data_IF_556451992905
#
_entry.id   IF_556451992905
#
_cell.length_a   1.000
_cell.length_b   1.000
_cell.length_c   1.000
_cell.angle_alpha   90.00
_cell.angle_beta   90.00
_cell.angle_gamma   90.00
#
_symmetry.space_group_name_H-M   'P 1'
#
loop_
_entity.id
_entity.type
_entity.pdbx_description
1 polymer ?
#
# COMPACT_ATOMS: atom_id res chain seq x y z
N UNK A 1 -14.88 -33.19 13.76
CA UNK A 1 -14.43 -33.66 12.79
C UNK A 1 -13.03 -32.58 12.32
N UNK A 2 -11.90 -32.15 12.26
CA UNK A 2 -11.11 -31.47 12.05
C UNK A 2 -10.74 -31.33 10.32
N UNK A 3 -11.44 -30.81 9.28
CA UNK A 3 -11.23 -30.82 8.08
C UNK A 3 -9.50 -30.23 7.52
N UNK A 4 -8.54 -31.14 7.26
CA UNK A 4 -7.18 -30.88 6.92
C UNK A 4 -7.43 -30.42 5.76
N UNK A 5 -7.06 -28.86 5.78
CA UNK A 5 -7.31 -28.44 4.29
C UNK A 5 -6.41 -28.75 4.10
N UNK A 6 -5.81 -29.53 2.72
CA UNK A 6 -4.13 -29.73 2.14
C UNK A 6 -4.00 -28.69 1.12
N UNK A 7 -3.32 -27.94 1.46
CA UNK A 7 -2.56 -26.82 0.90
C UNK A 7 -1.28 -27.92 0.22
N UNK A 8 -1.66 -27.40 -1.29
CA UNK A 8 -1.05 -27.55 -3.17
C UNK A 8 -0.32 -26.51 -2.84
N UNK A 9 0.91 -26.29 -2.75
CA UNK A 9 2.14 -25.28 -3.32
C UNK A 9 2.85 -26.17 -4.65
N UNK A 10 2.67 -25.09 -5.33
CA UNK A 10 3.50 -24.97 -6.66
C UNK A 10 4.65 -23.84 -7.12
N UNK A 11 5.44 -23.69 -7.41
CA UNK A 11 6.31 -22.57 -7.74
C UNK A 11 5.90 -22.28 -9.51
N UNK A 12 5.16 -21.40 -9.58
CA UNK A 12 5.48 -20.90 -10.93
C UNK A 12 6.48 -19.85 -11.33
N UNK A 13 6.34 -19.66 -12.90
CA UNK A 13 7.29 -18.81 -13.25
C UNK A 13 6.86 -17.70 -13.91
N UNK A 14 7.82 -16.33 -13.15
CA UNK A 14 7.02 -15.14 -13.66
C UNK A 14 6.60 -14.99 -15.22
N UNK A 15 7.07 -15.59 -16.23
CA UNK A 15 6.22 -15.27 -17.42
C UNK A 15 5.31 -16.07 -17.08
N UNK A 16 4.73 -16.34 -16.62
CA UNK A 16 3.24 -17.05 -15.94
C UNK A 16 2.28 -16.39 -17.16
N UNK A 17 1.50 -16.70 -18.53
CA UNK A 17 0.29 -15.98 -19.06
C UNK A 17 -0.99 -15.64 -17.91
N UNK A 18 -0.79 -15.87 -16.88
CA UNK A 18 -2.25 -15.65 -16.10
C UNK A 18 -2.17 -14.24 -15.70
N UNK A 19 -3.54 -13.31 -15.61
CA UNK A 19 -3.87 -12.36 -14.99
C UNK A 19 -4.27 -12.02 -13.79
N UNK A 20 -4.06 -11.53 -13.08
CA UNK A 20 -3.96 -11.90 -11.17
C UNK A 20 -4.88 -10.45 -10.57
N UNK A 21 -5.44 -10.82 -9.66
CA UNK A 21 -6.34 -9.31 -9.09
C UNK A 21 -5.98 -9.61 -7.55
N UNK A 22 -5.26 -8.59 -6.89
CA UNK A 22 -4.76 -8.69 -5.80
C UNK A 22 -6.30 -8.49 -4.41
N UNK A 23 -6.22 -9.54 -3.85
CA UNK A 23 -7.11 -9.36 -3.06
C UNK A 23 -6.57 -8.72 -1.45
N UNK A 24 -7.93 -8.12 -1.14
CA UNK A 24 -7.63 -6.67 -0.06
C UNK A 24 -7.17 -7.63 1.12
N UNK A 25 -5.72 -7.30 1.66
CA UNK A 25 -5.39 -7.38 3.03
C UNK A 25 -6.09 -6.68 4.53
N UNK A 26 -6.53 -7.00 4.79
CA UNK A 26 -7.70 -6.66 6.33
C UNK A 26 -6.59 -6.18 7.19
N UNK A 27 -5.46 -6.53 7.35
CA UNK A 27 -4.42 -6.28 8.44
C UNK A 27 -4.06 -4.75 8.09
N UNK A 28 -4.52 -4.28 9.33
CA UNK A 28 -3.50 -3.02 8.81
C UNK A 28 -2.00 -2.63 9.19
N UNK A 29 -1.43 -1.82 8.51
CA UNK A 29 -0.45 -1.13 9.17
C UNK A 29 -0.64 -0.03 10.63
N UNK A 30 0.50 -0.09 11.38
CA UNK A 30 0.34 0.53 12.88
C UNK A 30 0.87 1.45 12.67
N UNK A 31 2.16 1.58 11.74
CA UNK A 31 2.83 3.32 11.47
C UNK A 31 2.84 3.53 10.33
N UNK A 32 3.64 4.95 9.84
CA UNK A 32 3.93 5.15 8.84
C UNK A 32 5.36 4.45 8.00
N UNK A 33 5.98 4.24 9.16
CA UNK A 33 7.58 4.03 9.21
C UNK A 33 7.16 2.03 8.58
N UNK A 34 6.40 1.25 9.06
CA UNK A 34 5.74 0.20 8.49
C UNK A 34 5.62 0.30 7.24
N UNK A 35 4.87 0.83 6.75
CA UNK A 35 4.10 1.35 5.28
C UNK A 35 5.71 1.30 4.44
N UNK A 36 5.75 2.30 4.90
CA UNK A 36 7.70 2.95 4.24
C UNK A 36 8.74 1.45 4.45
N UNK A 37 8.77 1.15 4.90
CA UNK A 37 9.76 -0.22 5.46
C UNK A 37 9.50 -1.64 4.57
N UNK A 38 7.82 -1.31 4.03
CA UNK A 38 6.79 -2.82 3.41
C UNK A 38 6.66 -2.26 1.92
N UNK A 39 6.16 -1.03 1.55
CA UNK A 39 6.24 -1.04 -0.10
C UNK A 39 6.96 0.26 -0.51
N UNK A 40 7.15 -0.01 -1.91
CA UNK A 40 8.35 0.11 -2.67
C UNK A 40 7.58 2.69 -2.81
N UNK A 41 8.19 2.76 -2.49
CA UNK A 41 7.42 4.24 -2.76
C UNK A 41 8.55 5.25 -4.20
N UNK A 42 7.83 5.51 -4.78
CA UNK A 42 7.93 5.92 -6.30
C UNK A 42 7.29 7.04 -7.24
N UNK A 43 7.30 7.68 -7.15
CA UNK A 43 6.22 8.74 -8.37
C UNK A 43 6.19 8.05 -9.82
N UNK A 44 7.12 7.82 -10.12
CA UNK A 44 7.28 6.89 -11.56
C UNK A 44 6.39 5.94 -11.40
N UNK A 45 5.89 5.09 -10.50
CA UNK A 45 5.22 3.60 -10.08
C UNK A 45 3.53 4.03 -10.85
N UNK A 46 3.29 3.85 -11.93
CA UNK A 46 2.13 3.22 -12.32
C UNK A 46 1.39 2.35 -11.51
N UNK A 47 0.73 2.98 -11.07
CA UNK A 47 -0.14 1.56 -9.79
C UNK A 47 0.40 1.77 -8.20
N UNK A 48 0.90 3.23 -7.97
CA UNK A 48 1.55 2.73 -6.59
C UNK A 48 0.08 2.59 -5.31
N UNK A 49 0.24 1.93 -4.64
CA UNK A 49 -0.58 1.77 -3.43
C UNK A 49 -0.97 3.09 -2.48
N UNK A 50 -2.00 3.23 -2.80
CA UNK A 50 -3.17 4.08 -1.82
C UNK A 50 -3.30 3.77 -0.68
N UNK A 51 -3.64 4.57 0.43
CA UNK A 51 -3.40 4.33 1.74
C UNK A 51 -4.86 4.99 2.32
N UNK A 52 -5.45 4.58 3.05
CA UNK A 52 -6.42 5.43 4.26
C UNK A 52 -6.32 5.22 5.74
N UNK A 53 -6.20 5.81 6.81
CA UNK A 53 -6.80 5.97 7.73
C UNK A 53 -8.45 5.83 8.27
N UNK A 54 -8.78 5.43 9.32
CA UNK A 54 -10.22 4.94 9.98
C UNK A 54 -10.49 6.59 10.90
N UNK A 55 -9.68 7.06 11.22
CA UNK A 55 -9.19 8.16 11.69
C UNK A 55 -8.67 9.31 11.72
N UNK A 56 -9.74 10.92 11.75
CA UNK A 56 -8.70 11.60 11.22
C UNK A 56 -7.38 12.37 11.45
N UNK A 57 -7.17 12.76 10.48
CA UNK A 57 -5.37 13.08 10.34
C UNK A 57 -5.13 14.36 10.36
N UNK A 58 -4.75 15.38 11.66
CA UNK A 58 -4.87 16.36 11.78
C UNK A 58 -2.90 16.62 11.96
N UNK A 59 -2.73 17.50 10.98
CA UNK A 59 -1.44 18.07 10.31
C UNK A 59 -1.38 19.47 10.38
N UNK A 60 -0.20 19.93 10.19
CA UNK A 60 0.16 21.82 10.05
C UNK A 60 -0.59 22.34 8.71
N UNK A 61 -0.07 21.43 7.95
CA UNK A 61 -1.17 21.65 6.36
C UNK A 61 -2.39 21.56 6.29
N UNK A 62 -3.27 20.58 7.13
CA UNK A 62 -4.38 20.90 7.42
C UNK A 62 -5.21 19.52 7.79
N UNK A 63 -6.50 18.95 7.32
CA UNK A 63 -6.86 17.64 7.95
C UNK A 63 -6.97 16.91 6.68
N UNK A 64 -6.51 15.86 6.83
CA UNK A 64 -7.44 14.49 6.02
C UNK A 64 -8.10 13.73 6.96
N UNK A 65 -9.18 13.69 6.36
CA UNK A 65 -10.48 12.91 6.77
C UNK A 65 -10.46 11.88 6.89
N UNK A 66 -11.17 10.88 7.68
CA UNK A 66 -11.06 9.92 8.22
C UNK A 66 -11.47 8.96 6.72
N UNK A 67 -11.20 7.78 6.47
CA UNK A 67 -11.58 7.03 5.12
C UNK A 67 -11.23 7.95 4.17
N UNK A 68 -10.26 8.52 3.86
CA UNK A 68 -9.91 9.09 2.33
C UNK A 68 -8.53 8.98 2.42
N UNK A 69 -8.74 8.79 1.19
CA UNK A 69 -7.34 7.84 0.22
C UNK A 69 -6.20 8.87 0.14
N UNK A 70 -4.79 8.61 0.09
CA UNK A 70 -3.98 9.45 0.30
C UNK A 70 -2.46 8.15 -0.53
N UNK A 71 -1.62 8.79 -1.23
CA UNK A 71 -0.03 8.07 -1.47
C UNK A 71 1.09 8.61 -1.24
N UNK A 72 1.76 8.20 -0.37
CA UNK A 72 3.10 8.23 -0.09
C UNK A 72 4.23 8.64 -0.95
N UNK A 73 4.40 10.10 -1.80
CA UNK A 73 5.68 10.38 -2.95
C UNK A 73 6.66 10.30 -2.90
N UNK A 74 7.05 10.91 -1.50
CA UNK A 74 8.80 10.42 -1.28
C UNK A 74 9.21 10.94 0.28
N UNK A 75 10.14 10.03 -0.08
CA UNK A 75 10.71 10.19 1.90
C UNK A 75 11.47 11.04 2.08
N UNK A 76 11.59 11.94 3.07
CA UNK A 76 12.40 13.47 3.29
C UNK A 76 13.28 13.07 4.69
N UNK A 77 14.22 13.29 5.06
CA UNK A 77 15.27 13.38 6.25
C UNK A 77 15.78 14.55 6.19
N UNK A 78 15.69 15.55 7.41
CA UNK A 78 16.36 16.35 7.77
C UNK A 78 16.60 16.37 8.76
N UNK A 79 17.32 17.12 9.05
CA UNK A 79 18.06 16.90 10.45
C UNK A 79 18.01 16.06 11.68
N UNK A 80 17.48 14.85 11.05
CA UNK A 80 17.30 13.50 11.85
C UNK A 80 16.02 13.41 12.34
N UNK A 81 14.91 14.17 11.51
CA UNK A 81 13.44 14.10 12.08
C UNK A 81 13.19 13.57 9.65
N UNK A 82 12.97 12.17 10.17
CA UNK A 82 12.31 11.92 8.77
C UNK A 82 10.56 11.66 8.59
N UNK A 83 10.33 12.01 7.61
CA UNK A 83 9.17 12.53 7.18
C UNK A 83 9.14 12.09 5.55
N UNK A 84 7.27 11.71 5.40
CA UNK A 84 6.84 10.91 4.32
C UNK A 84 6.35 12.52 3.53
N UNK A 85 6.41 12.47 2.42
CA UNK A 85 5.27 13.61 1.59
C UNK A 85 4.00 12.46 1.09
N UNK A 86 2.80 13.20 1.45
CA UNK A 86 2.10 12.27 0.88
C UNK A 86 1.40 13.66 -0.03
N UNK A 87 0.36 12.78 -0.88
CA UNK A 87 -0.40 13.76 -1.79
C UNK A 87 -2.08 12.74 -1.82
N UNK A 88 -2.79 14.36 -1.32
CA UNK A 88 -4.47 13.37 -1.36
C UNK A 88 -4.99 14.22 -2.60
N UNK A 89 -5.75 13.74 -3.83
CA UNK A 89 -6.72 13.87 -4.42
C UNK A 89 -8.05 14.43 -3.97
N UNK A 90 -8.41 15.80 -4.50
CA UNK A 90 -9.79 16.09 -4.18
C UNK A 90 -10.19 16.32 -4.96
N UNK A 91 -11.62 16.29 -5.99
CA UNK A 91 -12.03 16.63 -7.19
C UNK A 91 -10.88 16.82 -7.97
N UNK A 92 -10.44 17.88 -8.75
CA UNK A 92 -9.04 18.06 -9.39
C UNK A 92 -8.41 19.06 -8.66
N UNK A 93 -7.71 19.01 -7.69
CA UNK A 93 -7.12 19.84 -6.75
C UNK A 93 -6.38 18.47 -6.09
N UNK A 94 -4.82 18.75 -6.44
CA UNK A 94 -3.90 18.01 -5.23
C UNK A 94 -3.64 18.53 -3.69
N UNK A 95 -3.59 18.06 -3.05
CA UNK A 95 -3.06 18.59 -1.38
C UNK A 95 -2.00 17.57 -1.31
N UNK A 96 -0.71 18.35 -0.91
CA UNK A 96 0.28 17.82 -0.29
C UNK A 96 0.40 17.86 1.27
N UNK A 97 0.91 16.95 2.07
CA UNK A 97 0.72 17.51 3.48
C UNK A 97 2.51 16.77 3.79
N UNK A 98 2.63 16.73 5.23
CA UNK A 98 3.67 15.59 5.63
C UNK A 98 3.23 14.72 6.73
N UNK A 99 3.82 13.75 6.50
CA UNK A 99 3.82 12.91 7.94
C UNK A 99 4.74 12.44 8.15
N UNK A 100 5.33 12.77 9.95
CA UNK A 100 6.26 12.04 10.16
C UNK A 100 6.60 10.37 9.99
N UNK A 101 7.62 9.97 9.85
CA UNK A 101 7.52 8.15 10.28
C UNK A 101 7.32 7.45 11.16
N UNK A 102 7.81 8.30 12.24
CA UNK A 102 7.13 7.84 13.72
C UNK A 102 5.63 8.29 14.02
N UNK A 103 4.77 8.45 13.18
CA UNK A 103 3.37 8.71 13.48
C UNK A 103 2.71 7.51 13.35
N UNK A 104 2.07 6.79 14.66
CA UNK A 104 1.25 5.32 14.85
C UNK A 104 0.09 6.21 14.39
N UNK A 105 -0.41 4.87 14.15
CA UNK A 105 -2.14 4.48 13.46
C UNK A 105 -2.50 3.50 13.03
N UNK A 106 -3.46 2.78 12.61
CA UNK A 106 -4.06 2.46 11.76
C UNK A 106 -4.04 2.67 10.33
N UNK A 107 -3.48 2.36 9.28
CA UNK A 107 -3.30 2.43 8.11
C UNK A 107 -3.48 1.10 7.18
N UNK A 108 -4.75 1.29 5.79
CA UNK A 108 -5.06 0.25 5.19
C UNK A 108 -4.47 0.62 3.72
N UNK A 109 -4.47 -0.36 2.86
CA UNK A 109 -3.67 -0.43 1.39
C UNK A 109 -5.48 -0.15 0.92
N UNK A 110 -5.77 0.63 0.16
CA UNK A 110 -7.09 0.50 -0.78
C UNK A 110 -6.91 -0.48 -1.71
N UNK A 111 -7.95 -1.16 -2.11
CA UNK A 111 -8.25 -2.07 -3.02
C UNK A 111 -8.05 -1.48 -4.30
N UNK A 112 -7.61 -2.55 -5.11
CA UNK A 112 -7.71 -1.90 -6.66
C UNK A 112 -7.82 -2.87 -7.14
N UNK A 113 -8.84 -2.30 -8.26
CA UNK A 113 -9.67 -2.88 -9.61
C UNK A 113 -8.36 -4.12 -10.44
N UNK A 114 -7.72 -3.36 -10.69
CA UNK A 114 -6.23 -3.69 -11.50
C UNK A 114 -5.97 -5.45 -11.91
N UNK A 115 -5.63 -5.66 -12.45
CA UNK A 115 -4.95 -7.05 -13.48
C UNK A 115 -3.73 -6.70 -13.33
N UNK A 116 -2.65 -7.53 -12.82
CA UNK A 116 -1.44 -7.63 -12.88
C UNK A 116 -1.08 -9.05 -13.65
N UNK A 117 0.52 -8.78 -14.25
CA UNK A 117 1.05 -10.34 -14.08
C UNK A 117 2.02 -10.64 -12.77
N UNK A 118 2.55 -12.12 -13.25
CA UNK A 118 3.13 -12.26 -11.56
C UNK A 118 4.41 -11.56 -11.76
N UNK A 119 4.80 -10.86 -12.81
CA UNK A 119 6.16 -10.29 -12.95
C UNK A 119 5.87 -8.65 -12.68
N UNK A 120 5.01 -8.06 -12.65
CA UNK A 120 4.20 -6.59 -12.06
C UNK A 120 3.93 -6.90 -10.72
N UNK A 121 3.23 -7.99 -10.09
CA UNK A 121 3.69 -8.27 -8.49
C UNK A 121 4.40 -8.53 -7.82
N UNK A 122 5.35 -9.00 -8.57
CA UNK A 122 6.99 -8.97 -7.38
C UNK A 122 7.70 -8.22 -7.68
N UNK A 123 7.76 -7.41 -9.17
CA UNK A 123 8.66 -6.20 -8.55
C UNK A 123 7.84 -4.75 -8.45
N UNK A 124 6.49 -4.76 -8.10
CA UNK A 124 6.33 -3.59 -7.55
C UNK A 124 5.40 -3.65 -6.60
N UNK A 125 4.26 -4.48 -6.97
CA UNK A 125 3.20 -5.47 -4.94
C UNK A 125 3.39 -5.80 -4.32
N UNK A 126 4.72 -6.48 -4.37
CA UNK A 126 5.07 -7.40 -3.08
C UNK A 126 5.55 -5.97 -1.91
N UNK A 127 5.01 -6.56 -0.95
CA UNK A 127 5.35 -6.26 0.44
C UNK A 127 6.10 -6.65 1.43
N UNK A 128 7.54 -6.27 1.55
CA UNK A 128 8.60 -6.39 2.13
C UNK A 128 8.03 -6.92 3.36
N UNK A 129 7.84 -8.32 4.06
CA UNK A 129 7.69 -8.65 5.33
C UNK A 129 6.09 -8.99 5.37
N UNK A 130 5.25 -8.87 4.39
CA UNK A 130 4.13 -9.24 4.36
C UNK A 130 3.68 -10.34 3.12
N UNK A 131 2.77 -11.11 3.53
CA UNK A 131 1.79 -12.17 2.38
C UNK A 131 0.91 -11.29 1.60
N UNK A 132 0.97 -11.54 0.02
CA UNK A 132 0.02 -10.83 -1.08
C UNK A 132 -0.71 -12.02 -1.52
N UNK A 133 -2.05 -12.20 -1.04
CA UNK A 133 -3.27 -12.95 -2.01
C UNK A 133 -3.75 -12.48 -3.15
N UNK A 134 -3.81 -13.45 -4.27
CA UNK A 134 -4.59 -12.89 -5.19
C UNK A 134 -4.87 -13.71 -5.83
N UNK A 135 -6.72 -13.51 -6.55
CA UNK A 135 -6.94 -14.45 -7.61
C UNK A 135 -6.65 -14.25 -8.75
N UNK A 136 -6.39 -15.75 -9.52
CA UNK A 136 -6.32 -15.69 -11.26
C UNK A 136 -7.84 -15.43 -11.54
N UNK A 137 -7.37 -14.86 -12.84
CA UNK A 137 -9.06 -15.01 -13.89
C UNK A 137 -8.48 -15.77 -14.74
N UNK A 138 -9.98 -16.53 -15.02
CA UNK A 138 -9.44 -17.82 -15.97
C UNK A 138 -10.15 -16.92 -17.31
#
# INVERSE_FOLDING_TARGET
>A
MTEVKRFLSLDLSLDYPGLFRIVDDKRPYTSIQEIVDSVRISPECLGQPEFYCPEKLQLPEGTIQAEESFRLTAIRTEHGDSHVDCEVTRKDSKHIFTVKLSHTGEFYECADDQFYTLGELVEWKMRKGRKRTVTWLC
#
